data_IF_802686841186
#
_entry.id   IF_802686841186
#
_cell.length_a   1.000
_cell.length_b   1.000
_cell.length_c   1.000
_cell.angle_alpha   90.00
_cell.angle_beta   90.00
_cell.angle_gamma   90.00
#
_symmetry.space_group_name_H-M   'P 1'
#
loop_
_entity.id
_entity.type
_entity.pdbx_description
1 polymer ?
#
# COMPACT_ATOMS: atom_id res chain seq x y z
N UNK A 1 -11.73 3.38 -16.82
CA UNK A 1 -11.22 3.10 -15.19
C UNK A 1 -9.98 4.02 -14.38
N UNK A 2 -10.26 4.37 -13.19
CA UNK A 2 -9.23 4.97 -12.68
C UNK A 2 -8.16 4.04 -12.28
N UNK A 3 -7.16 3.98 -12.98
CA UNK A 3 -5.95 3.15 -12.10
C UNK A 3 -5.41 3.24 -11.09
N UNK A 4 -6.05 2.99 -10.22
CA UNK A 4 -5.01 3.15 -8.74
C UNK A 4 -3.69 2.83 -8.50
N UNK A 5 -2.49 3.22 -8.53
CA UNK A 5 -1.44 2.80 -8.90
C UNK A 5 -0.80 2.18 -7.19
N UNK A 6 -1.72 1.43 -6.82
CA UNK A 6 -0.93 0.82 -5.34
C UNK A 6 0.38 0.15 -5.95
N UNK A 7 1.51 0.71 -5.98
CA UNK A 7 2.24 -0.10 -5.89
C UNK A 7 3.03 -0.75 -4.70
N UNK A 8 4.01 -1.31 -4.55
CA UNK A 8 4.52 -1.75 -3.47
C UNK A 8 5.32 -0.80 -2.76
N UNK A 9 6.07 -0.30 -3.14
CA UNK A 9 6.37 1.23 -2.83
C UNK A 9 5.61 2.28 -1.97
N UNK A 10 4.60 2.24 -2.61
CA UNK A 10 3.51 3.41 -2.31
C UNK A 10 2.82 2.66 -0.74
N UNK A 11 2.50 1.33 -0.45
CA UNK A 11 2.26 0.36 0.49
C UNK A 11 3.06 0.13 1.37
N UNK A 12 4.70 0.30 0.86
CA UNK A 12 5.74 0.48 1.98
C UNK A 12 5.72 1.93 2.96
N UNK A 13 5.70 2.84 2.31
CA UNK A 13 5.52 4.00 2.53
C UNK A 13 4.72 4.04 3.28
N UNK A 14 3.00 3.98 3.05
CA UNK A 14 2.29 3.95 3.69
C UNK A 14 2.04 2.98 5.18
N UNK A 15 2.67 1.89 5.18
CA UNK A 15 2.47 0.56 6.08
C UNK A 15 3.32 1.64 7.25
N UNK A 16 4.90 1.61 6.38
CA UNK A 16 5.98 2.42 7.99
C UNK A 16 5.21 3.88 8.33
N UNK A 17 5.21 4.65 8.03
CA UNK A 17 4.16 5.69 8.24
C UNK A 17 3.23 5.49 9.47
N UNK A 18 2.45 4.37 9.28
CA UNK A 18 1.37 3.96 10.18
C UNK A 18 1.60 3.54 11.44
N UNK A 19 2.88 3.22 11.36
CA UNK A 19 3.31 2.50 12.83
C UNK A 19 3.03 1.13 13.47
N UNK A 20 2.09 0.29 12.23
CA UNK A 20 1.54 -0.66 12.48
C UNK A 20 2.63 -1.93 12.19
N UNK A 21 1.63 -3.07 13.02
CA UNK A 21 2.83 -4.36 12.61
C UNK A 21 3.35 -5.01 11.59
N UNK A 22 1.10 -5.48 11.41
CA UNK A 22 1.29 -6.02 9.94
C UNK A 22 0.61 -5.29 8.99
N UNK A 23 0.82 -6.19 7.75
CA UNK A 23 0.54 -5.85 6.92
C UNK A 23 -0.53 -6.71 6.12
N UNK A 24 -1.79 -6.62 5.76
CA UNK A 24 -2.91 -7.43 5.17
C UNK A 24 -3.41 -6.73 3.84
N UNK A 25 -3.62 -7.55 3.00
CA UNK A 25 -4.04 -7.26 1.36
C UNK A 25 -5.14 -8.02 2.10
N UNK A 26 -6.24 -7.04 1.10
CA UNK A 26 -7.76 -7.66 0.89
C UNK A 26 -8.32 -7.04 -0.49
N UNK A 27 -9.60 -8.04 -0.69
CA UNK A 27 -9.91 -7.25 -1.96
C UNK A 27 -10.87 -8.66 -2.38
N UNK A 28 -11.55 -8.36 -3.89
CA UNK A 28 -12.02 -9.17 -4.65
C UNK A 28 -11.37 -10.06 -5.21
N UNK A 29 -12.09 -11.01 -5.92
CA UNK A 29 -11.03 -11.88 -7.05
C UNK A 29 -10.56 -11.67 -7.77
N UNK A 30 -9.46 -11.64 -8.75
CA UNK A 30 -8.78 -11.31 -9.46
C UNK A 30 -8.58 -9.96 -9.14
N UNK A 31 -8.09 -8.96 -8.39
CA UNK A 31 -7.87 -7.31 -7.94
C UNK A 31 -6.06 -7.55 -8.26
N UNK A 32 -5.28 -8.78 -7.94
CA UNK A 32 -3.97 -8.48 -8.24
C UNK A 32 -3.27 -8.71 -6.83
N UNK A 33 -3.73 -9.28 -5.55
CA UNK A 33 -3.60 -9.73 -4.77
C UNK A 33 -2.32 -10.29 -4.33
N UNK A 34 -2.29 -11.62 -5.04
CA UNK A 34 -0.97 -12.19 -5.04
C UNK A 34 0.25 -11.50 -5.83
N UNK A 35 -0.57 -10.75 -6.89
CA UNK A 35 0.65 -10.32 -7.06
C UNK A 35 1.44 -9.32 -6.74
N UNK A 36 0.93 -8.31 -5.86
CA UNK A 36 1.35 -7.43 -5.19
C UNK A 36 2.01 -8.03 -4.02
N UNK A 37 1.89 -9.25 -3.32
CA UNK A 37 2.44 -9.91 -2.40
C UNK A 37 3.72 -10.20 -3.47
N UNK A 38 3.59 -11.01 -4.07
CA UNK A 38 5.07 -11.18 -4.68
C UNK A 38 5.95 -9.74 -4.94
N UNK A 39 5.38 -8.52 -4.65
CA UNK A 39 6.10 -7.63 -5.67
C UNK A 39 6.82 -7.10 -3.60
N UNK A 40 5.70 -7.31 -2.60
CA UNK A 40 5.77 -6.99 -1.38
C UNK A 40 7.06 -7.26 -0.96
N UNK A 41 7.20 -9.38 -0.86
CA UNK A 41 7.85 -9.70 -0.37
C UNK A 41 9.61 -9.52 -0.12
N UNK A 42 10.11 -9.64 -1.47
CA UNK A 42 11.90 -8.84 -1.58
C UNK A 42 11.88 -7.58 -0.63
N UNK A 43 11.07 -6.90 -0.73
CA UNK A 43 11.33 -5.21 -0.41
C UNK A 43 11.41 -5.23 1.45
N UNK A 44 9.87 -6.19 1.65
CA UNK A 44 9.65 -5.62 3.00
C UNK A 44 10.29 -6.96 3.69
N UNK A 45 9.68 -8.14 3.49
CA UNK A 45 10.84 -9.57 4.19
C UNK A 45 11.43 -10.72 3.81
N UNK A 46 12.05 -9.98 2.89
CA UNK A 46 13.00 -11.16 2.44
C UNK A 46 13.82 -11.91 3.18
N UNK A 47 13.56 -13.49 2.39
CA UNK A 47 13.92 -14.70 3.64
C UNK A 47 13.03 -14.69 4.32
N UNK A 48 11.98 -14.57 4.72
CA UNK A 48 10.85 -15.14 5.55
C UNK A 48 9.90 -16.38 4.95
N UNK A 49 9.37 -17.06 5.79
CA UNK A 49 9.20 -18.25 5.75
C UNK A 49 7.43 -17.76 5.50
N UNK A 50 7.25 -19.02 4.92
CA UNK A 50 5.70 -18.43 3.76
C UNK A 50 5.08 -19.32 3.75
N UNK A 51 3.74 -19.59 4.35
CA UNK A 51 2.38 -20.48 3.83
C UNK A 51 1.65 -19.92 2.63
N UNK A 52 1.26 -21.13 1.74
CA UNK A 52 0.53 -20.71 0.01
C UNK A 52 -0.60 -21.59 0.36
N UNK A 53 -1.67 -21.44 -0.30
CA UNK A 53 -3.04 -22.20 -0.45
C UNK A 53 -3.03 -21.79 -2.25
N UNK A 54 -3.39 -22.90 -2.46
CA UNK A 54 -3.50 -23.43 -4.27
C UNK A 54 -4.81 -23.93 -4.04
N UNK A 55 -5.61 -23.13 -5.02
CA UNK A 55 -6.79 -23.36 -5.35
C UNK A 55 -7.04 -24.41 -6.84
N UNK A 56 -7.33 -25.46 -6.81
CA UNK A 56 -7.57 -26.10 -7.78
C UNK A 56 -9.34 -26.31 -8.25
N UNK A 57 -10.00 -25.62 -9.46
CA UNK A 57 -10.95 -25.89 -9.28
C UNK A 57 -11.91 -26.62 -9.82
N UNK A 58 -13.00 -26.62 -9.14
CA UNK A 58 -14.29 -28.23 -9.32
C UNK A 58 -13.17 -29.21 -8.60
N UNK A 59 -12.26 -29.54 -7.73
CA UNK A 59 -11.16 -30.63 -7.26
C UNK A 59 -10.68 -30.15 -5.58
N UNK A 60 -9.99 -29.33 -5.16
CA UNK A 60 -9.55 -29.05 -4.43
C UNK A 60 -8.69 -27.64 -3.68
N UNK A 61 -8.54 -27.62 -2.44
CA UNK A 61 -7.13 -26.45 -2.10
C UNK A 61 -6.65 -27.43 -1.51
N UNK A 62 -5.38 -27.21 -1.63
CA UNK A 62 -3.90 -27.04 -0.91
C UNK A 62 -3.35 -26.13 -0.18
N UNK A 63 -3.09 -26.91 1.09
CA UNK A 63 -2.07 -25.58 1.63
C UNK A 63 -0.20 -26.26 1.50
N UNK A 64 0.57 -25.27 1.13
CA UNK A 64 1.77 -25.76 1.45
C UNK A 64 2.48 -24.49 1.83
N UNK A 65 3.82 -25.56 2.62
CA UNK A 65 4.95 -24.58 3.53
C UNK A 65 6.19 -24.31 2.62
N UNK A 66 7.05 -23.22 2.59
CA UNK A 66 8.10 -22.88 1.94
C UNK A 66 9.14 -23.70 2.27
N UNK A 67 9.25 -24.04 3.78
CA UNK A 67 10.78 -25.02 4.43
C UNK A 67 9.94 -26.35 4.30
N UNK A 68 10.75 -27.50 3.50
CA UNK A 68 10.77 -28.35 3.35
C UNK A 68 9.65 -28.86 2.40
N UNK A 69 8.98 -27.50 1.41
CA UNK A 69 7.93 -28.01 0.20
C UNK A 69 6.78 -28.97 0.55
N UNK A 70 6.30 -29.49 1.55
CA UNK A 70 5.21 -29.79 2.61
C UNK A 70 3.89 -29.31 1.43
N UNK A 71 2.90 -30.37 1.45
CA UNK A 71 1.69 -29.95 0.99
C UNK A 71 0.37 -30.92 1.20
N UNK A 72 -0.57 -30.58 1.72
CA UNK A 72 -1.87 -31.05 2.33
C UNK A 72 -2.85 -30.47 2.03
N UNK A 73 -3.99 -31.06 1.86
CA UNK A 73 -5.49 -31.33 1.66
C UNK A 73 -6.03 -30.49 2.58
N UNK A 74 -6.52 -29.20 2.55
CA UNK A 74 -7.46 -28.23 3.44
C UNK A 74 -8.76 -28.14 2.96
N UNK A 75 -8.92 -27.93 1.81
CA UNK A 75 -10.54 -28.10 1.25
C UNK A 75 -10.64 -29.31 0.15
N UNK A 76 -12.12 -30.15 -0.55
CA UNK A 76 -11.96 -30.63 -1.17
C UNK A 76 -13.68 -30.05 -2.04
N UNK A 77 -13.63 -30.25 -3.41
CA UNK A 77 -15.26 -29.51 -4.15
C UNK A 77 -16.22 -30.65 -3.72
N UNK A 78 -17.25 -30.15 -3.49
CA UNK A 78 -18.67 -30.92 -3.16
C UNK A 78 -19.55 -30.23 -4.28
N UNK A 79 -20.05 -30.89 -5.09
CA UNK A 79 -20.90 -31.07 -6.21
C UNK A 79 -22.10 -30.34 -5.74
N UNK A 80 -22.70 -31.51 -4.22
CA UNK A 80 -23.72 -31.21 -3.52
C UNK A 80 -24.26 -29.74 -2.84
N UNK A 81 -23.16 -28.73 -2.79
CA UNK A 81 -23.07 -27.69 -2.20
C UNK A 81 -24.20 -27.00 -3.08
N UNK A 82 -24.53 -25.91 -3.12
CA UNK A 82 -25.22 -24.61 -3.77
C UNK A 82 -24.63 -24.03 -4.69
N UNK A 83 -24.96 -23.78 -5.92
CA UNK A 83 -23.70 -23.19 -6.67
C UNK A 83 -23.29 -21.48 -5.75
N UNK A 84 -22.35 -21.12 -5.99
CA UNK A 84 -21.75 -20.21 -5.54
C UNK A 84 -20.45 -20.49 -4.97
N UNK A 85 -19.33 -19.27 -4.55
CA UNK A 85 -18.15 -19.19 -4.45
C UNK A 85 -17.38 -19.91 -3.12
N UNK A 86 -18.27 -21.03 -2.09
CA UNK A 86 -18.23 -21.73 -1.33
C UNK A 86 -18.46 -23.15 -1.14
N UNK A 87 -18.07 -24.15 -2.32
CA UNK A 87 -18.24 -25.18 -2.72
C UNK A 87 -16.91 -26.01 -2.49
N UNK A 88 -16.27 -25.48 -1.65
CA UNK A 88 -14.86 -26.99 -0.70
C UNK A 88 -15.67 -26.76 0.66
N UNK A 89 -15.82 -28.19 0.57
CA UNK A 89 -15.85 -28.52 2.11
C UNK A 89 -14.55 -28.75 2.89
N UNK A 90 -14.15 -27.44 4.19
CA UNK A 90 -12.80 -28.03 4.67
C UNK A 90 -12.33 -29.61 5.21
N UNK A 91 -11.49 -29.90 5.04
CA UNK A 91 -10.43 -31.14 5.63
C UNK A 91 -9.48 -30.77 6.58
N UNK A 92 -10.07 -30.78 7.72
CA UNK A 92 -9.37 -30.78 8.74
C UNK A 92 -8.17 -31.14 9.36
N UNK A 93 -8.18 -32.91 8.61
CA UNK A 93 -6.13 -33.30 9.02
C UNK A 93 -5.51 -32.63 7.98
N UNK A 94 -5.78 -31.81 6.81
CA UNK A 94 -4.77 -31.00 6.08
C UNK A 94 -4.45 -29.16 7.51
N UNK A 95 -5.03 -29.04 7.72
CA UNK A 95 -4.76 -28.01 8.79
C UNK A 95 -3.87 -28.51 9.60
N UNK A 96 -4.64 -29.78 10.54
CA UNK A 96 -4.21 -30.05 11.90
C UNK A 96 -2.47 -30.60 11.79
N UNK A 97 -2.34 -31.15 10.48
CA UNK A 97 -0.98 -32.26 10.44
C UNK A 97 -0.20 -31.36 9.87
N UNK A 98 -0.44 -30.28 8.64
CA UNK A 98 0.65 -29.63 8.26
C UNK A 98 0.48 -27.87 8.54
N UNK A 99 -0.67 -27.34 8.61
CA UNK A 99 -0.72 -26.04 9.06
C UNK A 99 -0.77 -25.68 10.30
N UNK A 100 -1.00 -25.97 11.11
CA UNK A 100 -0.99 -25.71 13.04
C UNK A 100 0.36 -25.95 12.96
N UNK A 101 1.23 -26.85 12.42
CA UNK A 101 2.67 -27.76 12.63
C UNK A 101 3.70 -26.39 11.80
N UNK A 102 3.30 -26.17 10.86
CA UNK A 102 3.76 -25.15 10.35
C UNK A 102 3.92 -23.79 10.51
N UNK A 103 2.71 -23.11 11.08
CA UNK A 103 2.96 -22.10 11.87
C UNK A 103 3.67 -21.48 13.21
N UNK A 104 3.20 -22.66 13.66
CA UNK A 104 4.41 -23.09 14.94
C UNK A 104 5.90 -22.68 14.84
N UNK A 105 6.43 -23.99 13.37
CA UNK A 105 7.61 -23.28 13.38
C UNK A 105 7.98 -22.03 12.84
N UNK A 106 6.78 -21.50 12.45
CA UNK A 106 7.32 -20.13 11.55
C UNK A 106 7.33 -18.99 13.14
N UNK A 107 6.36 -19.39 14.25
CA UNK A 107 5.84 -18.28 15.45
C UNK A 107 7.43 -18.17 15.97
N UNK A 108 7.87 -19.84 16.10
CA UNK A 108 9.23 -20.34 17.04
C UNK A 108 10.79 -19.78 16.29
N UNK A 109 10.71 -19.36 14.72
CA UNK A 109 11.69 -19.45 13.81
C UNK A 109 12.75 -17.76 14.28
N UNK A 110 13.65 -17.64 13.49
CA UNK A 110 14.56 -16.87 13.61
C UNK A 110 14.09 -15.32 12.99
N UNK A 111 13.22 -15.60 11.57
CA UNK A 111 12.66 -14.26 10.91
C UNK A 111 11.75 -13.27 11.75
N UNK A 112 12.39 -12.67 11.65
CA UNK A 112 11.38 -11.38 12.03
C UNK A 112 9.70 -11.35 11.42
N UNK A 113 9.50 -11.64 10.03
CA UNK A 113 8.31 -11.59 9.41
C UNK A 113 7.74 -12.84 8.61
N UNK A 114 6.63 -13.30 8.54
CA UNK A 114 6.01 -14.55 8.10
C UNK A 114 5.06 -14.04 7.00
N UNK A 115 4.95 -14.76 6.10
CA UNK A 115 3.67 -14.43 5.00
C UNK A 115 3.06 -15.70 4.44
N UNK A 116 1.53 -15.03 4.62
CA UNK A 116 0.66 -15.93 4.51
C UNK A 116 -0.39 -15.77 3.41
N UNK A 117 -0.50 -16.86 2.16
CA UNK A 117 -1.09 -16.28 0.75
C UNK A 117 -2.10 -17.77 0.43
N UNK A 118 -3.44 -17.88 0.90
CA UNK A 118 -4.29 -16.77 1.30
C UNK A 118 -5.32 -17.33 3.02
N UNK A 119 -5.60 -16.25 3.48
CA UNK A 119 -6.65 -16.66 4.69
C UNK A 119 -8.22 -16.58 3.74
N UNK A 120 -8.58 -17.75 4.02
CA UNK A 120 -9.65 -17.65 3.89
C UNK A 120 -11.26 -18.48 4.58
N UNK A 121 -12.32 -18.86 4.07
CA UNK A 121 -12.87 -19.32 5.04
C UNK A 121 -13.11 -20.47 5.34
N UNK A 122 -12.01 -21.70 4.43
CA UNK A 122 -12.62 -22.80 5.23
C UNK A 122 -11.69 -23.00 6.64
N UNK A 123 -10.75 -21.86 6.74
CA UNK A 123 -10.09 -21.78 8.39
C UNK A 123 -11.09 -21.84 9.49
N UNK A 124 -12.07 -20.88 9.09
CA UNK A 124 -13.28 -21.48 9.92
C UNK A 124 -13.30 -22.48 10.38
N UNK A 125 -13.38 -23.47 9.82
CA UNK A 125 -13.62 -24.70 10.28
C UNK A 125 -12.56 -25.18 11.52
N UNK A 126 -11.30 -24.91 11.40
CA UNK A 126 -10.41 -25.17 12.23
C UNK A 126 -10.34 -24.10 13.41
N UNK A 127 -10.28 -24.48 14.51
CA UNK A 127 -10.41 -23.31 15.70
C UNK A 127 -8.68 -23.65 15.73
N UNK A 128 -7.94 -24.97 15.90
CA UNK A 128 -6.46 -24.91 16.05
C UNK A 128 -5.94 -24.37 15.20
N UNK A 129 -6.38 -23.94 13.79
CA UNK A 129 -5.44 -22.80 12.95
C UNK A 129 -5.74 -21.95 13.14
N UNK A 130 -7.09 -21.33 13.14
CA UNK A 130 -6.95 -19.78 13.97
C UNK A 130 -5.94 -19.68 15.03
N UNK A 131 -6.27 -20.25 15.88
CA UNK A 131 -5.37 -20.06 17.37
C UNK A 131 -4.07 -19.60 17.18
N UNK A 132 -3.45 -21.05 16.09
CA UNK A 132 -2.34 -20.86 15.65
C UNK A 132 -1.61 -19.33 14.19
N UNK A 133 -2.66 -19.11 13.33
CA UNK A 133 -2.83 -17.67 13.12
C UNK A 133 -2.33 -16.49 14.31
N UNK A 134 -3.55 -16.34 15.34
CA UNK A 134 -3.18 -15.56 16.01
C UNK A 134 -2.40 -15.36 17.22
N UNK A 135 -1.45 -16.32 17.71
CA UNK A 135 0.00 -16.84 18.25
C UNK A 135 0.84 -16.79 17.32
N UNK A 136 0.76 -16.57 15.75
CA UNK A 136 1.81 -16.06 14.55
C UNK A 136 2.04 -14.49 14.66
N UNK A 137 1.14 -13.73 14.94
CA UNK A 137 0.53 -12.59 14.83
C UNK A 137 1.18 -11.95 15.94
N UNK A 138 0.99 -12.66 17.01
CA UNK A 138 1.72 -12.25 18.46
C UNK A 138 3.38 -12.27 18.38
N UNK A 139 3.70 -13.26 17.69
CA UNK A 139 5.25 -13.36 17.54
C UNK A 139 5.76 -12.66 16.83
N UNK A 140 5.02 -12.62 15.79
CA UNK A 140 6.38 -12.30 14.51
C UNK A 140 5.32 -11.09 13.67
N UNK A 141 5.97 -10.13 12.48
CA UNK A 141 5.15 -9.44 11.65
C UNK A 141 4.98 -10.57 11.10
N UNK A 142 3.42 -9.75 10.02
CA UNK A 142 2.93 -10.98 9.03
C UNK A 142 2.86 -9.97 8.23
N UNK A 143 2.69 -9.98 6.74
CA UNK A 143 2.41 -9.87 5.68
C UNK A 143 1.30 -10.95 5.30
N UNK A 144 -0.21 -10.89 5.04
CA UNK A 144 -0.87 -11.77 4.74
C UNK A 144 -1.85 -11.04 3.35
N UNK A 145 -2.39 -12.12 2.42
CA UNK A 145 -3.11 -11.89 2.03
C UNK A 145 -4.54 -12.82 3.43
N UNK A 146 -5.88 -11.53 3.16
CA UNK A 146 -6.96 -12.10 3.67
C UNK A 146 -8.40 -11.98 2.52
N UNK A 147 -9.09 -13.43 2.43
CA UNK A 147 -9.74 -12.92 1.40
C UNK A 147 -11.18 -12.00 1.84
N UNK A 148 -11.78 -11.24 0.82
CA UNK A 148 -12.56 -10.28 1.93
C UNK A 148 -13.92 -11.48 1.30
N UNK A 149 -14.71 -11.69 2.91
CA UNK A 149 -15.57 -12.79 3.33
C UNK A 149 -16.10 -12.50 4.61
N UNK A 150 -17.08 -12.02 4.89
CA UNK A 150 -17.68 -11.78 6.19
C UNK A 150 -17.79 -12.86 6.45
N UNK A 151 -16.67 -13.27 7.42
CA UNK A 151 -16.40 -14.25 8.53
C UNK A 151 -15.62 -14.27 9.75
N UNK A 152 -16.44 -14.24 10.58
CA UNK A 152 -16.19 -13.63 12.28
C UNK A 152 -14.41 -13.74 12.40
N UNK A 153 -13.65 -14.82 11.67
CA UNK A 153 -12.21 -14.71 11.80
C UNK A 153 -11.43 -14.00 11.02
N UNK A 154 -12.18 -13.49 10.08
CA UNK A 154 -11.30 -12.73 8.78
C UNK A 154 -11.67 -11.54 8.91
N UNK A 155 -12.89 -11.01 9.63
CA UNK A 155 -13.85 -9.64 9.74
C UNK A 155 -12.72 -9.36 11.32
N UNK A 156 -12.33 -10.02 12.08
CA UNK A 156 -11.49 -9.69 13.58
C UNK A 156 -10.15 -9.30 12.78
N UNK A 157 -9.36 -10.60 11.82
CA UNK A 157 -8.19 -10.41 11.59
C UNK A 157 -7.81 -8.34 11.18
N UNK A 158 -9.04 -8.24 10.02
CA UNK A 158 -8.86 -7.00 9.40
C UNK A 158 -9.15 -5.65 10.23
N UNK A 159 -9.76 -6.45 11.78
CA UNK A 159 -10.08 -5.32 12.56
C UNK A 159 -8.85 -4.87 13.95
N UNK A 160 -7.94 -5.66 13.52
CA UNK A 160 -6.90 -5.69 14.74
C UNK A 160 -6.51 -4.65 14.42
N UNK A 161 -6.14 -3.44 16.20
CA UNK A 161 -5.40 -2.57 15.87
C UNK A 161 -3.85 -2.14 15.48
N UNK A 162 -3.64 -3.22 15.26
CA UNK A 162 -2.02 -3.31 15.16
C UNK A 162 -1.85 -3.87 13.63
N UNK A 163 -2.48 -3.93 12.72
CA UNK A 163 -2.80 -4.22 11.72
C UNK A 163 -2.78 -2.82 10.76
N UNK A 164 -2.15 -3.06 9.45
CA UNK A 164 -2.61 -1.89 8.39
C UNK A 164 -2.69 -2.75 6.74
N UNK A 165 -4.38 -2.74 6.84
CA UNK A 165 -5.15 -2.97 5.89
C UNK A 165 -5.17 -2.60 4.92
N UNK A 166 -4.92 -2.92 3.25
CA UNK A 166 -5.12 -2.45 2.43
C UNK A 166 -5.77 -3.05 1.42
N UNK A 167 -7.16 -2.48 1.54
CA UNK A 167 -8.28 -3.31 0.72
C UNK A 167 -8.08 -2.92 -1.04
N UNK A 168 -8.33 -3.47 -1.83
CA UNK A 168 -7.56 -3.41 -3.54
C UNK A 168 -8.70 -3.68 -4.16
N UNK A 169 -10.08 -3.16 -3.62
CA UNK A 169 -11.53 -2.79 -4.04
C UNK A 169 -11.63 -0.94 -3.75
N UNK A 170 -11.43 -1.15 -2.52
CA UNK A 170 -11.74 0.39 -2.01
C UNK A 170 -9.62 1.05 -1.43
N UNK A 171 -8.91 1.40 -2.58
CA UNK A 171 -7.80 1.58 -2.03
C UNK A 171 -7.43 2.92 -1.41
N UNK A 172 -6.62 2.93 -0.63
CA UNK A 172 -6.44 4.09 0.33
C UNK A 172 -6.53 5.35 -0.70
N UNK A 173 -6.82 6.22 0.28
CA UNK A 173 -7.04 7.32 -0.97
C UNK A 173 -5.91 8.16 -1.60
N UNK A 174 -5.77 8.41 -2.60
CA UNK A 174 -4.58 8.79 -3.68
C UNK A 174 -4.97 10.03 -3.46
N UNK A 175 -3.19 10.33 -2.80
CA UNK A 175 -3.10 11.74 -2.58
C UNK A 175 -2.44 12.47 -3.51
N UNK A 176 -3.12 13.63 -3.69
CA UNK A 176 -2.20 14.39 -4.76
C UNK A 176 -1.35 15.70 -4.45
N UNK A 177 -0.40 15.88 -4.80
CA UNK A 177 0.62 17.53 -4.36
C UNK A 177 0.14 18.72 -5.66
N UNK A 178 0.38 19.57 -4.67
CA UNK A 178 0.81 20.75 -5.10
C UNK A 178 1.67 21.32 -4.65
N UNK A 179 2.37 21.44 -5.25
CA UNK A 179 4.07 22.42 -5.48
C UNK A 179 3.53 24.00 -5.48
N UNK A 180 3.23 24.71 -4.43
CA UNK A 180 3.01 26.01 -4.24
C UNK A 180 4.41 26.90 -4.80
N UNK A 181 4.40 27.30 -5.94
CA UNK A 181 5.42 27.89 -6.57
C UNK A 181 5.33 29.53 -6.79
N UNK A 182 4.27 30.41 -6.39
CA UNK A 182 3.98 31.43 -6.94
C UNK A 182 4.53 32.53 -6.42
N UNK A 183 4.65 32.46 -5.33
CA UNK A 183 5.32 33.59 -4.63
C UNK A 183 7.11 34.39 -5.33
N UNK A 184 6.29 35.60 -5.45
CA UNK A 184 6.82 36.91 -6.06
C UNK A 184 8.72 37.31 -5.66
N UNK A 185 8.98 36.53 -4.40
CA UNK A 185 10.43 36.62 -4.01
C UNK A 185 10.65 38.27 -3.64
N UNK A 186 9.50 39.35 -3.61
CA UNK A 186 9.63 41.19 -3.45
C UNK A 186 10.47 41.92 -2.30
N UNK A 187 10.91 40.65 -1.59
CA UNK A 187 12.50 41.13 -0.17
C UNK A 187 13.51 40.60 -0.96
N UNK A 188 13.30 39.47 -2.12
CA UNK A 188 14.67 38.76 -1.99
C UNK A 188 15.57 39.36 -3.50
N UNK A 189 14.86 40.09 -3.82
CA UNK A 189 15.52 41.04 -5.26
C UNK A 189 15.54 40.25 -6.13
N UNK A 190 15.07 39.28 -6.01
CA UNK A 190 14.60 37.92 -7.39
C UNK A 190 14.24 36.85 -7.08
N UNK A 191 14.03 36.14 -8.11
CA UNK A 191 13.14 34.62 -8.13
C UNK A 191 13.79 33.95 -6.97
N UNK A 192 13.72 34.03 -5.37
CA UNK A 192 13.96 33.41 -4.44
C UNK A 192 14.32 31.28 -4.90
N UNK A 193 12.98 31.20 -5.42
CA UNK A 193 12.90 29.45 -5.48
C UNK A 193 14.26 28.71 -7.10
N UNK A 194 14.36 29.92 -7.49
CA UNK A 194 15.71 29.72 -8.24
C UNK A 194 16.97 30.12 -7.88
N UNK A 195 17.16 30.76 -6.50
CA UNK A 195 18.44 30.67 -5.96
C UNK A 195 19.23 29.16 -5.30
N UNK A 196 20.04 29.76 -5.48
CA UNK A 196 20.57 28.08 -5.14
C UNK A 196 21.14 28.08 -3.58
N UNK A 197 20.46 26.59 -3.34
CA UNK A 197 20.36 26.31 -2.24
C UNK A 197 21.55 24.63 -2.09
N UNK A 198 22.62 24.83 -1.61
CA UNK A 198 23.66 23.43 -1.28
C UNK A 198 23.84 23.20 -3.18
N UNK A 199 23.93 23.64 -3.72
CA UNK A 199 24.07 23.40 -5.28
C UNK A 199 23.31 23.06 -5.59
N UNK A 200 22.11 23.14 -6.06
CA UNK A 200 20.96 23.32 -6.31
C UNK A 200 19.92 24.50 -6.46
N UNK A 201 18.87 24.92 -7.44
CA UNK A 201 17.81 25.44 -6.99
C UNK A 201 17.13 25.49 -5.41
N UNK A 202 16.41 26.49 -4.66
CA UNK A 202 15.79 26.19 -3.54
C UNK A 202 14.18 24.91 -3.82
N UNK A 203 13.77 25.41 -4.72
CA UNK A 203 12.71 24.54 -5.40
C UNK A 203 13.05 23.13 -5.12
N UNK A 204 14.12 22.59 -5.95
CA UNK A 204 14.38 21.53 -5.69
C UNK A 204 14.08 20.28 -5.16
N UNK A 205 14.01 20.96 -3.59
CA UNK A 205 13.78 20.20 -2.33
C UNK A 205 12.19 19.55 -2.59
N UNK A 206 11.64 20.44 -2.91
CA UNK A 206 9.75 20.41 -2.97
C UNK A 206 9.12 19.67 -3.82
N UNK A 207 10.31 19.96 -4.94
CA UNK A 207 9.82 19.09 -6.50
C UNK A 207 10.30 17.66 -6.16
N UNK A 208 11.63 17.11 -5.38
CA UNK A 208 11.79 15.85 -4.70
C UNK A 208 11.35 15.06 -3.89
N UNK A 209 10.12 16.04 -3.03
CA UNK A 209 9.02 15.97 -1.69
C UNK A 209 7.99 15.58 -2.35
N UNK A 210 7.64 16.08 -3.63
CA UNK A 210 6.51 15.91 -4.28
C UNK A 210 6.18 14.44 -5.58
N UNK A 211 7.54 13.81 -5.36
CA UNK A 211 7.93 13.02 -6.31
C UNK A 211 7.84 11.72 -5.68
N UNK A 212 7.25 11.67 -4.45
CA UNK A 212 7.63 10.43 -3.20
C UNK A 212 6.39 9.56 -3.76
N UNK A 213 6.85 8.36 -3.47
CA UNK A 213 5.74 7.06 -4.03
C UNK A 213 4.38 7.02 -3.31
N UNK A 214 4.04 7.70 -2.47
CA UNK A 214 2.87 7.67 -1.43
C UNK A 214 2.02 9.37 -2.25
N UNK A 215 2.55 9.89 -2.92
CA UNK A 215 1.63 10.65 -4.15
C UNK A 215 1.22 10.50 -5.31
N UNK A 216 0.00 9.88 -5.59
CA UNK A 216 -0.55 9.33 -6.60
C UNK A 216 -0.29 10.36 -7.87
N UNK A 217 -0.10 11.74 -7.85
CA UNK A 217 0.18 12.70 -8.84
C UNK A 217 0.16 13.68 -8.01
N UNK A 218 1.19 14.87 -8.82
CA UNK A 218 1.80 15.95 -8.81
C UNK A 218 1.41 17.53 -9.67
N UNK A 219 1.68 18.65 -9.28
CA UNK A 219 1.32 19.54 -10.03
C UNK A 219 2.10 20.85 -9.43
N UNK A 220 3.04 21.41 -10.23
CA UNK A 220 4.07 22.83 -9.67
C UNK A 220 2.75 24.03 -9.86
N UNK A 221 2.47 24.87 -9.43
CA UNK A 221 1.88 26.43 -9.80
C UNK A 221 2.54 27.12 -9.35
N UNK A 222 2.78 28.05 -10.68
CA UNK A 222 3.83 29.06 -10.72
C UNK A 222 3.43 30.38 -11.30
N UNK A 223 4.11 31.25 -10.96
CA UNK A 223 3.64 32.50 -11.77
C UNK A 223 4.90 32.68 -12.57
N UNK A 224 6.12 31.98 -12.29
CA UNK A 224 7.93 32.30 -12.59
C UNK A 224 8.18 31.59 -13.90
N UNK A 225 8.43 32.28 -15.19
CA UNK A 225 8.78 31.91 -16.22
C UNK A 225 9.70 30.68 -16.13
N UNK A 226 11.17 31.10 -15.28
CA UNK A 226 12.02 30.88 -14.94
C UNK A 226 11.68 29.07 -14.01
N UNK A 227 10.63 29.06 -13.28
CA UNK A 227 10.39 27.86 -12.38
C UNK A 227 9.48 27.07 -13.51
N UNK A 228 8.42 27.45 -14.44
CA UNK A 228 7.95 26.59 -15.45
C UNK A 228 9.17 26.01 -16.30
N UNK A 229 10.44 27.13 -16.98
CA UNK A 229 11.45 25.97 -17.61
C UNK A 229 12.02 24.96 -17.15
N UNK A 230 11.94 24.97 -15.67
CA UNK A 230 12.95 24.45 -14.62
C UNK A 230 12.13 22.81 -15.30
N UNK A 231 10.89 23.04 -14.66
CA UNK A 231 10.05 22.01 -14.33
C UNK A 231 9.60 21.15 -15.94
N UNK A 232 9.93 21.73 -17.04
CA UNK A 232 9.30 21.37 -18.20
C UNK A 232 11.06 20.85 -18.63
N UNK A 233 11.95 20.93 -18.65
CA UNK A 233 12.89 20.55 -18.56
C UNK A 233 13.00 18.89 -17.76
N UNK A 234 12.34 18.75 -17.05
CA UNK A 234 12.58 17.93 -15.42
C UNK A 234 11.13 16.68 -16.07
N UNK A 235 10.68 17.35 -16.80
CA UNK A 235 9.14 16.47 -17.03
C UNK A 235 8.12 16.47 -16.17
N UNK A 236 8.59 17.95 -14.81
CA UNK A 236 7.43 18.00 -13.82
C UNK A 236 6.21 18.46 -14.46
N UNK A 237 4.87 17.70 -14.02
CA UNK A 237 3.62 19.18 -14.31
C UNK A 237 3.99 19.95 -14.16
N UNK A 238 3.44 21.48 -14.53
CA UNK A 238 3.72 22.72 -14.39
C UNK A 238 1.96 23.41 -14.80
N UNK A 239 1.30 24.00 -14.13
CA UNK A 239 0.76 25.44 -14.29
C UNK A 239 1.55 26.91 -14.37
N UNK A 240 1.50 27.43 -15.14
CA UNK A 240 1.90 28.97 -15.05
C UNK A 240 0.30 29.93 -14.92
N UNK A 241 0.32 30.78 -14.14
CA UNK A 241 -0.80 31.91 -14.21
C UNK A 241 -0.71 33.03 -13.90
N UNK A 242 -1.24 34.04 -13.94
CA UNK A 242 -1.36 35.52 -13.55
C UNK A 242 -1.95 36.45 -12.66
N UNK A 243 -2.68 35.06 -11.61
CA UNK A 243 -3.50 35.82 -10.55
C UNK A 243 -2.59 36.06 -9.57
N UNK A 244 -3.32 37.20 -8.74
CA UNK A 244 -2.08 38.01 -7.54
C UNK A 244 -2.40 37.02 -6.11
N UNK A 245 -3.55 36.27 -5.96
CA UNK A 245 -3.78 35.57 -4.33
C UNK A 245 -3.07 34.60 -4.38
N UNK A 246 -2.32 33.73 -3.16
CA UNK A 246 -2.46 32.56 -2.71
C UNK A 246 -3.32 31.82 -3.11
N UNK A 247 -4.53 31.97 -2.66
CA UNK A 247 -5.96 31.29 -2.72
C UNK A 247 -5.88 30.70 -4.46
N UNK A 248 -5.57 31.33 -5.21
CA UNK A 248 -5.51 30.92 -6.91
C UNK A 248 -4.36 30.12 -6.80
N UNK A 249 -3.44 30.09 -6.49
CA UNK A 249 -2.28 28.83 -6.69
C UNK A 249 -3.28 27.72 -5.85
N UNK A 250 -3.66 27.41 -4.89
CA UNK A 250 -4.38 26.07 -4.51
C UNK A 250 -5.49 26.10 -5.20
N UNK A 251 -6.49 26.95 -5.30
CA UNK A 251 -7.76 26.28 -6.09
C UNK A 251 -7.08 25.63 -7.64
N UNK A 252 -6.32 26.14 -8.57
CA UNK A 252 -5.87 26.29 -9.95
C UNK A 252 -5.14 24.84 -9.80
N UNK A 253 -4.28 24.30 -8.80
CA UNK A 253 -3.59 23.44 -8.43
C UNK A 253 -4.73 22.47 -7.79
N UNK A 254 -5.32 22.21 -7.19
CA UNK A 254 -6.49 21.58 -7.23
C UNK A 254 -7.10 20.94 -8.28
N UNK A 255 -7.73 21.90 -9.01
CA UNK A 255 -8.71 21.83 -10.31
C UNK A 255 -8.13 20.90 -10.66
N UNK A 256 -6.23 21.61 -11.84
CA UNK A 256 -5.82 20.72 -12.22
C UNK A 256 -5.31 19.19 -11.96
N UNK A 257 -5.38 18.78 -10.46
CA UNK A 257 -5.41 17.65 -9.83
C UNK A 257 -6.20 16.85 -10.55
N UNK A 258 -7.56 17.47 -10.06
CA UNK A 258 -8.75 16.47 -10.21
C UNK A 258 -9.09 16.44 -11.45
N UNK A 259 -8.99 17.52 -12.49
CA UNK A 259 -8.90 17.07 -13.99
C UNK A 259 -7.96 15.81 -14.45
N UNK A 260 -6.68 15.60 -13.97
CA UNK A 260 -5.70 14.35 -14.37
C UNK A 260 -6.64 13.16 -13.76
N UNK A 261 -7.16 13.30 -12.37
CA UNK A 261 -7.23 11.90 -11.49
C UNK A 261 -8.73 12.52 -10.48
N UNK A 262 -9.56 12.23 -11.04
CA UNK A 262 -11.09 12.95 -10.63
C UNK A 262 -11.07 11.92 -9.12
N UNK A 263 -10.34 10.81 -8.76
CA UNK A 263 -10.56 9.56 -7.19
C UNK A 263 -9.60 10.37 -6.32
N UNK A 264 -9.09 11.68 -6.42
CA UNK A 264 -8.08 11.82 -5.38
C UNK A 264 -9.19 12.26 -3.96
N UNK A 265 -8.44 11.85 -2.81
CA UNK A 265 -9.16 11.83 -1.52
C UNK A 265 -8.34 12.72 -1.12
N UNK A 266 -7.37 13.34 -1.45
CA UNK A 266 -6.79 14.26 -0.37
C UNK A 266 -5.94 15.26 -1.44
N UNK A 267 -5.41 16.04 -0.38
CA UNK A 267 -4.17 16.80 -1.30
C UNK A 267 -2.75 17.63 -0.14
N UNK A 268 -1.85 17.31 -0.46
CA UNK A 268 -0.84 18.26 0.13
C UNK A 268 -0.60 19.49 -0.59
N UNK A 269 -0.57 20.68 0.01
CA UNK A 269 0.22 21.47 -0.25
C UNK A 269 1.58 22.31 -0.20
N UNK A 270 2.84 21.79 -0.70
CA UNK A 270 3.86 21.75 -0.24
C UNK A 270 4.49 23.73 -0.80
N UNK A 271 4.81 24.08 0.31
CA UNK A 271 5.37 25.26 -0.39
C UNK A 271 6.83 25.32 -1.09
N UNK A 272 6.74 25.78 -2.23
CA UNK A 272 8.09 25.19 -3.27
C UNK A 272 9.60 26.47 -2.26
N UNK A 273 9.64 27.13 -1.17
CA UNK A 273 10.65 27.79 -0.17
C UNK A 273 10.75 26.99 0.78
N UNK A 274 10.48 26.31 1.29
CA UNK A 274 10.78 25.10 2.73
C UNK A 274 12.08 24.01 2.29
N UNK A 275 13.43 24.34 2.29
CA UNK A 275 14.51 23.28 1.54
C UNK A 275 14.66 22.39 2.84
N UNK A 276 14.58 22.86 4.17
CA UNK A 276 14.11 21.85 5.14
C UNK A 276 13.19 21.06 6.05
N UNK A 277 12.24 20.81 4.71
CA UNK A 277 11.17 19.76 4.97
C UNK A 277 11.76 18.44 4.42
N UNK A 278 11.27 17.27 5.54
CA UNK A 278 12.05 16.02 5.17
C UNK A 278 10.94 15.36 4.44
N UNK A 279 11.10 14.16 3.90
CA UNK A 279 10.61 13.10 3.52
C UNK A 279 9.44 12.63 4.59
N UNK A 280 10.48 12.67 5.40
CA UNK A 280 9.38 11.87 6.84
C UNK A 280 8.61 13.01 7.77
N UNK A 281 8.40 14.05 7.17
CA UNK A 281 7.45 15.26 7.47
C UNK A 281 6.37 15.25 6.64
N UNK A 282 6.42 14.83 5.37
CA UNK A 282 5.40 14.50 4.37
C UNK A 282 4.64 13.25 4.42
N UNK A 283 5.46 12.16 4.84
CA UNK A 283 4.75 10.91 5.16
C UNK A 283 3.95 10.98 6.16
N UNK A 284 4.02 11.49 7.38
CA UNK A 284 3.31 11.73 8.38
C UNK A 284 2.24 12.88 8.49
N UNK A 285 2.16 13.60 7.37
CA UNK A 285 1.27 14.61 6.88
C UNK A 285 0.13 13.61 6.02
N UNK A 286 0.22 12.71 5.29
CA UNK A 286 0.31 11.42 4.18
C UNK A 286 -0.95 10.49 5.17
#
# INVERSE_FOLDING_TARGET
MPVYRLTASSIISSFRASGKRHLLLTGGRGTGKTTLLRALVPLLCPGAQEITTAAYPADRVEIRESVGGKIAVIGRFDPALPPGENRMRPVADGFLLLGVPALHRMAAGESEWAVLDELGYLENSCPEFRQAVEALLDAKRVLAIVRKQDTPFLTALCARQDAFVVDLDDPAPALGCVVMASGLGRRFGGNKLMADFCGAPLIANALALAALPLLACRIVVTRSEEVEALCNAQGVPVLRHAQPYRSDTVRLGLAALLGKEPALRGCLFLPGDQPLLTQQSVEALA
#
